data_IF_086536442849
#
_entry.id   IF_086536442849
#
_cell.length_a   1.000
_cell.length_b   1.000
_cell.length_c   1.000
_cell.angle_alpha   90.00
_cell.angle_beta   90.00
_cell.angle_gamma   90.00
#
_symmetry.space_group_name_H-M   'P 1'
#
loop_
_entity.id
_entity.type
_entity.pdbx_description
1 polymer ?
#
# COMPACT_ATOMS: atom_id res chain seq x y z
N UNK A 1 -39.00 -18.19 77.98
CA UNK A 1 -37.24 -18.67 77.79
C UNK A 1 -36.62 -18.99 76.45
N UNK A 2 -36.36 -17.88 76.12
CA UNK A 2 -35.65 -18.20 74.59
C UNK A 2 -34.97 -19.09 74.06
N UNK A 3 -34.82 -20.01 73.16
CA UNK A 3 -34.26 -21.41 72.46
C UNK A 3 -33.99 -20.38 71.18
N UNK A 4 -32.45 -19.79 71.45
CA UNK A 4 -32.11 -19.63 70.32
C UNK A 4 -30.56 -20.07 70.41
N UNK A 5 -30.11 -21.22 69.82
CA UNK A 5 -28.78 -21.98 69.68
C UNK A 5 -29.09 -23.54 68.64
N UNK A 6 -28.89 -23.50 67.65
CA UNK A 6 -28.38 -24.56 66.84
C UNK A 6 -27.31 -24.45 66.25
N UNK A 7 -25.83 -25.13 66.20
CA UNK A 7 -24.17 -24.75 66.25
C UNK A 7 -24.42 -24.65 64.48
N UNK A 8 -23.89 -24.21 63.84
CA UNK A 8 -23.89 -24.03 62.22
C UNK A 8 -23.27 -25.29 61.79
N UNK A 9 -23.69 -25.86 60.94
CA UNK A 9 -23.35 -27.18 60.00
C UNK A 9 -22.41 -26.36 58.66
N UNK A 10 -20.97 -26.92 58.47
CA UNK A 10 -20.86 -26.35 57.49
C UNK A 10 -21.59 -26.69 55.98
N UNK A 11 -21.41 -25.89 55.42
CA UNK A 11 -22.48 -25.84 53.99
C UNK A 11 -21.15 -26.84 53.37
N UNK A 12 -21.66 -27.91 52.95
CA UNK A 12 -20.76 -28.91 51.77
C UNK A 12 -20.31 -27.66 50.88
N UNK A 13 -19.29 -28.06 50.73
CA UNK A 13 -18.15 -27.41 49.41
C UNK A 13 -18.70 -27.91 48.32
N UNK A 14 -19.19 -27.18 47.82
CA UNK A 14 -19.82 -27.68 46.34
C UNK A 14 -18.30 -28.07 45.15
N UNK A 15 -18.20 -29.77 44.81
CA UNK A 15 -17.34 -29.87 44.32
C UNK A 15 -17.78 -29.60 42.94
N UNK A 16 -17.02 -28.89 41.78
CA UNK A 16 -17.42 -28.31 40.83
C UNK A 16 -18.06 -30.27 39.38
N UNK A 17 -19.46 -30.17 39.20
CA UNK A 17 -19.53 -30.87 38.26
C UNK A 17 -19.15 -30.97 37.05
N UNK A 18 -18.79 -32.30 36.33
CA UNK A 18 -18.08 -32.21 35.25
C UNK A 18 -19.12 -31.40 33.96
N UNK A 19 -20.17 -30.61 34.16
CA UNK A 19 -21.21 -30.14 33.81
C UNK A 19 -20.22 -28.53 33.84
N UNK A 20 -20.01 -28.08 34.96
CA UNK A 20 -18.82 -27.09 35.31
C UNK A 20 -18.05 -26.78 34.75
N UNK A 21 -17.02 -27.94 34.62
CA UNK A 21 -15.94 -27.92 33.69
C UNK A 21 -15.61 -27.73 32.79
N UNK A 22 -16.71 -28.62 31.62
CA UNK A 22 -16.78 -28.46 30.43
C UNK A 22 -17.35 -26.91 30.20
N UNK A 23 -18.28 -26.22 30.88
CA UNK A 23 -18.80 -24.93 30.67
C UNK A 23 -17.17 -24.15 30.89
N UNK A 24 -16.51 -23.95 31.78
CA UNK A 24 -15.33 -23.16 31.92
C UNK A 24 -14.20 -23.49 30.33
N UNK A 25 -14.47 -24.79 30.06
CA UNK A 25 -13.40 -24.90 29.24
C UNK A 25 -13.85 -24.61 27.69
N UNK A 26 -15.15 -24.56 27.68
CA UNK A 26 -15.79 -24.20 26.43
C UNK A 26 -15.68 -22.33 26.44
N UNK A 27 -16.21 -21.74 27.17
CA UNK A 27 -15.84 -20.43 27.49
C UNK A 27 -14.28 -19.97 27.35
N UNK A 28 -13.56 -20.49 27.92
CA UNK A 28 -12.31 -20.49 27.66
C UNK A 28 -12.24 -20.90 25.93
N UNK A 29 -12.05 -20.86 25.17
CA UNK A 29 -11.67 -21.80 24.26
C UNK A 29 -13.02 -20.87 22.90
N UNK A 30 -13.96 -20.41 23.09
CA UNK A 30 -14.57 -19.68 22.51
C UNK A 30 -13.72 -17.96 22.78
N UNK A 31 -13.29 -17.59 23.78
CA UNK A 31 -12.43 -16.00 24.40
C UNK A 31 -11.19 -16.56 23.74
N UNK A 32 -10.55 -17.49 23.06
CA UNK A 32 -9.34 -17.76 22.57
C UNK A 32 -9.54 -17.53 21.31
N UNK A 33 -9.99 -18.25 20.69
CA UNK A 33 -10.82 -18.23 19.30
C UNK A 33 -11.14 -16.36 19.02
N UNK A 34 -11.74 -15.70 19.92
CA UNK A 34 -12.02 -13.97 19.79
C UNK A 34 -11.05 -13.99 19.60
N UNK A 35 -10.48 -14.03 20.89
CA UNK A 35 -8.90 -13.07 20.53
C UNK A 35 -7.79 -13.76 19.46
N UNK A 36 -7.93 -14.59 19.04
CA UNK A 36 -7.26 -15.20 17.19
C UNK A 36 -7.65 -13.83 16.41
N UNK A 37 -9.15 -14.04 16.24
CA UNK A 37 -9.79 -13.19 14.91
C UNK A 37 -9.01 -11.48 15.06
N UNK A 38 -9.13 -11.24 16.61
CA UNK A 38 -8.82 -9.66 16.69
C UNK A 38 -7.13 -9.61 16.62
N UNK A 39 -6.67 -10.70 16.97
CA UNK A 39 -5.37 -10.69 16.14
C UNK A 39 -5.11 -10.85 15.10
N UNK A 40 -5.90 -11.66 14.06
CA UNK A 40 -5.40 -11.39 12.59
C UNK A 40 -5.98 -10.15 12.00
N UNK A 41 -7.14 -9.10 12.35
CA UNK A 41 -7.69 -7.95 12.11
C UNK A 41 -6.87 -6.76 12.41
N UNK A 42 -5.96 -7.28 13.70
CA UNK A 42 -5.05 -5.90 13.97
C UNK A 42 -3.61 -6.32 12.99
N UNK A 43 -3.30 -7.37 12.68
CA UNK A 43 -2.24 -7.61 11.77
C UNK A 43 -2.99 -7.00 10.02
N UNK A 44 -4.35 -7.26 9.89
CA UNK A 44 -4.49 -7.07 8.58
C UNK A 44 -4.23 -5.37 8.32
N UNK A 45 -4.71 -4.90 9.45
CA UNK A 45 -5.16 -3.04 9.82
C UNK A 45 -3.11 -2.15 9.87
N UNK A 46 -2.60 -2.90 10.40
CA UNK A 46 -1.14 -2.61 10.33
C UNK A 46 -0.70 -2.69 8.98
N UNK A 47 -0.65 -3.84 7.98
CA UNK A 47 -0.37 -4.48 7.02
C UNK A 47 -0.97 -3.10 5.84
N UNK A 48 -2.30 -3.01 5.70
CA UNK A 48 -3.05 -1.69 5.07
C UNK A 48 -2.43 -0.55 5.34
N UNK A 49 -2.65 -0.08 6.88
CA UNK A 49 -1.96 0.83 6.91
C UNK A 49 -0.39 1.62 6.22
N UNK A 50 1.05 0.27 6.38
CA UNK A 50 1.83 0.53 5.81
C UNK A 50 1.88 0.54 4.14
N UNK A 51 0.60 -0.46 3.61
CA UNK A 51 0.53 -0.31 2.26
C UNK A 51 0.31 1.17 1.77
N UNK A 52 -0.75 1.71 2.35
CA UNK A 52 -1.34 2.91 2.91
C UNK A 52 -0.67 4.17 2.31
N UNK A 53 0.44 4.09 3.43
CA UNK A 53 1.82 4.96 3.39
C UNK A 53 3.00 4.78 2.01
N UNK A 54 2.78 3.86 2.02
CA UNK A 54 3.88 3.42 0.54
C UNK A 54 3.43 4.12 -0.98
N UNK A 55 1.85 4.21 -0.90
CA UNK A 55 0.99 4.46 -1.60
C UNK A 55 1.25 5.86 -2.26
N UNK A 56 0.97 6.58 -0.94
CA UNK A 56 0.86 7.83 -1.32
C UNK A 56 2.35 8.30 -1.40
N UNK A 57 3.41 8.00 -0.59
CA UNK A 57 4.94 8.23 -1.00
C UNK A 57 4.81 7.77 -2.50
N UNK A 58 4.61 6.85 -3.17
CA UNK A 58 4.70 6.82 -4.57
C UNK A 58 3.60 8.01 -5.50
N UNK A 59 2.65 8.05 -5.06
CA UNK A 59 2.13 9.43 -5.55
C UNK A 59 3.01 10.74 -5.55
N UNK A 60 3.74 10.83 -4.60
CA UNK A 60 4.16 12.28 -4.04
C UNK A 60 5.90 12.14 -5.47
N UNK A 61 6.31 10.83 -5.56
CA UNK A 61 7.12 10.75 -6.18
C UNK A 61 7.01 10.91 -7.44
N UNK A 62 5.69 10.13 -8.10
CA UNK A 62 5.45 10.53 -9.42
C UNK A 62 4.96 11.45 -9.85
N UNK A 63 4.30 12.40 -8.60
CA UNK A 63 4.20 14.22 -9.08
C UNK A 63 5.54 14.91 -9.19
N UNK A 64 6.65 14.54 -8.42
CA UNK A 64 7.92 15.27 -8.82
C UNK A 64 7.99 14.62 -10.71
N UNK A 65 8.04 13.77 -10.36
CA UNK A 65 8.41 12.96 -11.71
C UNK A 65 7.86 13.85 -12.78
N UNK A 66 6.51 13.72 -13.02
CA UNK A 66 5.68 14.58 -13.73
C UNK A 66 5.88 16.07 -13.78
N UNK A 67 6.07 17.02 -12.99
CA UNK A 67 6.80 18.26 -13.08
C UNK A 67 8.04 18.32 -13.79
N UNK A 68 8.84 17.47 -13.03
CA UNK A 68 10.33 17.32 -13.73
C UNK A 68 10.02 17.32 -15.46
N UNK A 69 9.07 16.56 -16.41
CA UNK A 69 9.24 16.20 -17.05
C UNK A 69 8.18 17.08 -17.88
N UNK A 70 7.08 17.70 -17.43
CA UNK A 70 6.49 18.94 -18.01
C UNK A 70 7.61 20.03 -18.14
N UNK A 71 8.46 20.52 -17.57
CA UNK A 71 9.87 21.26 -17.06
C UNK A 71 10.23 21.32 -18.91
N UNK A 72 10.79 19.82 -18.97
CA UNK A 72 11.73 19.48 -19.97
C UNK A 72 10.68 19.44 -21.46
N UNK A 73 9.83 18.94 -21.31
CA UNK A 73 8.65 19.09 -22.24
C UNK A 73 8.74 20.35 -22.70
N UNK A 74 8.41 21.84 -22.00
CA UNK A 74 8.50 23.36 -22.09
C UNK A 74 9.51 23.88 -22.70
N UNK A 75 11.04 23.36 -22.15
CA UNK A 75 12.26 23.49 -22.40
C UNK A 75 12.56 23.19 -24.31
N UNK A 76 11.72 21.46 -24.54
CA UNK A 76 12.04 20.98 -25.71
C UNK A 76 10.85 22.17 -26.72
N UNK A 77 9.74 22.11 -26.22
CA UNK A 77 8.66 22.72 -27.10
C UNK A 77 9.42 24.16 -27.27
N UNK A 78 10.06 25.38 -26.63
CA UNK A 78 10.96 26.52 -26.93
C UNK A 78 11.97 26.20 -27.97
N UNK A 79 12.91 25.18 -27.97
CA UNK A 79 13.88 24.84 -28.73
C UNK A 79 13.37 24.16 -30.59
N UNK A 80 11.90 23.70 -30.07
CA UNK A 80 11.38 23.07 -31.35
C UNK A 80 12.33 22.00 -31.59
N UNK A 81 12.51 21.21 -30.63
CA UNK A 81 12.64 19.82 -30.45
C UNK A 81 11.59 18.94 -30.68
N UNK A 82 11.23 18.15 -31.73
CA UNK A 82 9.87 17.42 -32.19
C UNK A 82 10.41 16.20 -31.85
N UNK A 83 11.20 15.32 -32.01
CA UNK A 83 11.32 14.07 -31.17
C UNK A 83 11.68 13.55 -29.98
N UNK A 84 12.10 14.67 -29.10
CA UNK A 84 12.13 14.71 -27.84
C UNK A 84 10.77 15.00 -27.08
N UNK A 85 9.98 16.28 -27.64
CA UNK A 85 8.64 16.47 -27.23
C UNK A 85 7.49 15.32 -27.39
N UNK A 86 7.97 14.41 -28.82
CA UNK A 86 7.19 13.24 -28.27
C UNK A 86 7.73 12.60 -27.68
N UNK A 87 8.79 11.86 -27.26
CA UNK A 87 9.13 10.82 -26.40
C UNK A 87 9.33 11.34 -24.95
N UNK A 88 8.95 12.57 -24.67
CA UNK A 88 8.12 12.97 -23.56
C UNK A 88 7.18 13.27 -23.10
N UNK A 89 6.15 13.29 -24.39
CA UNK A 89 4.70 13.43 -24.21
C UNK A 89 4.18 11.66 -23.82
N UNK A 90 4.88 10.37 -24.59
CA UNK A 90 5.01 9.80 -23.63
C UNK A 90 4.95 9.23 -22.82
N UNK A 91 6.07 9.47 -22.10
CA UNK A 91 6.53 9.32 -20.69
C UNK A 91 5.53 10.09 -19.72
N UNK A 92 5.26 10.88 -19.99
CA UNK A 92 4.01 11.56 -19.39
C UNK A 92 3.06 10.73 -19.01
N UNK A 93 2.58 10.44 -20.37
CA UNK A 93 0.94 10.01 -20.16
C UNK A 93 1.56 8.63 -19.35
N UNK A 94 2.25 7.59 -19.47
CA UNK A 94 2.73 5.93 -18.70
C UNK A 94 2.68 6.99 -17.30
N UNK A 95 3.79 7.91 -16.79
CA UNK A 95 4.00 8.40 -15.49
C UNK A 95 2.51 8.42 -14.81
N UNK A 96 1.92 9.37 -15.28
CA UNK A 96 -0.20 9.80 -15.20
C UNK A 96 -0.74 8.80 -15.05
N UNK A 97 -0.57 8.07 -15.74
CA UNK A 97 -1.20 6.31 -15.56
C UNK A 97 -1.01 5.70 -14.22
N UNK A 98 0.55 5.84 -14.39
CA UNK A 98 0.72 5.03 -12.67
C UNK A 98 0.24 5.57 -11.71
N UNK A 99 0.78 7.23 -11.73
CA UNK A 99 0.08 7.90 -10.63
C UNK A 99 -1.37 7.57 -10.21
N UNK A 100 -1.90 7.70 -11.89
CA UNK A 100 -3.11 7.28 -10.72
C UNK A 100 -3.70 6.38 -10.64
N UNK A 101 -3.30 4.94 -11.02
CA UNK A 101 -3.18 3.72 -10.13
C UNK A 101 -3.26 3.99 -8.79
N UNK A 102 -1.82 4.50 -8.49
CA UNK A 102 -1.67 4.94 -6.82
C UNK A 102 -2.75 4.96 -6.36
N UNK A 103 -3.36 6.58 -6.70
CA UNK A 103 -4.66 7.26 -6.35
C UNK A 103 -6.14 6.45 -5.68
N UNK A 104 -6.17 5.67 -6.79
CA UNK A 104 -7.29 4.56 -7.05
C UNK A 104 -6.71 3.49 -5.84
N UNK A 105 -5.28 2.80 -5.83
CA UNK A 105 -4.66 1.90 -4.63
C UNK A 105 -5.21 2.67 -3.17
N UNK A 106 -4.47 3.87 -3.34
CA UNK A 106 -4.67 4.68 -1.83
C UNK A 106 -6.10 4.80 -1.29
N UNK A 107 -6.84 5.05 -2.24
CA UNK A 107 -8.29 5.82 -1.78
C UNK A 107 -8.76 4.06 -1.17
N UNK A 108 -8.76 2.66 -1.71
CA UNK A 108 -9.56 1.52 -1.24
C UNK A 108 -9.13 0.83 -0.32
N UNK A 109 -7.41 1.52 -0.08
CA UNK A 109 -6.49 0.95 1.15
C UNK A 109 -6.91 1.99 2.26
N UNK A 110 -7.12 3.16 2.33
CA UNK A 110 -7.97 4.17 3.16
C UNK A 110 -9.03 3.55 3.63
N UNK A 111 -10.39 3.29 2.79
CA UNK A 111 -11.53 2.68 3.16
C UNK A 111 -11.37 1.39 4.01
N UNK A 112 -10.47 0.50 3.45
CA UNK A 112 -10.00 -0.89 4.05
C UNK A 112 -9.67 -0.07 5.52
N UNK A 113 -8.89 0.40 5.80
CA UNK A 113 -8.13 0.67 7.39
C UNK A 113 -9.33 1.62 7.45
N UNK A 114 -9.95 2.59 7.26
CA UNK A 114 -11.34 3.24 7.84
C UNK A 114 -12.12 1.85 8.67
N UNK A 115 -12.29 1.10 7.46
CA UNK A 115 -13.58 -0.15 8.22
C UNK A 115 -12.75 -0.86 9.73
N UNK A 116 -11.70 -1.24 9.17
CA UNK A 116 -11.30 -2.19 10.32
C UNK A 116 -11.05 -1.52 11.71
N UNK A 117 -10.76 -0.04 11.78
CA UNK A 117 -10.33 1.16 12.75
C UNK A 117 -11.67 1.20 13.63
N UNK A 118 -13.05 1.48 12.27
CA UNK A 118 -14.28 1.37 13.21
C UNK A 118 -14.91 0.18 13.77
N UNK A 119 -14.23 -1.04 13.05
CA UNK A 119 -14.69 -2.69 13.85
C UNK A 119 -13.68 -2.72 15.17
N UNK A 120 -12.48 -2.88 15.16
CA UNK A 120 -11.70 -2.91 16.08
C UNK A 120 -11.29 -1.83 17.25
N UNK A 121 -11.96 -0.48 17.33
CA UNK A 121 -11.98 0.32 18.07
C UNK A 121 -12.99 1.37 18.11
N UNK A 122 -13.91 1.23 17.14
CA UNK A 122 -15.28 2.34 17.08
C UNK A 122 -14.54 3.75 17.21
N UNK A 123 -13.53 3.71 16.05
CA UNK A 123 -13.47 4.60 15.54
C UNK A 123 -14.03 5.09 14.23
N UNK A 124 -14.50 6.60 14.48
CA UNK A 124 -14.95 6.94 12.81
C UNK A 124 -13.69 7.72 12.02
N UNK A 125 -13.22 7.11 10.96
CA UNK A 125 -12.27 7.88 10.30
C UNK A 125 -13.24 8.08 9.19
N UNK A 126 -12.97 9.90 9.39
CA UNK A 126 -13.59 10.30 7.79
C UNK A 126 -12.32 10.52 6.70
N UNK A 127 -12.33 10.08 5.57
CA UNK A 127 -11.72 9.91 4.64
C UNK A 127 -12.09 11.27 3.51
N UNK A 128 -11.44 12.23 3.54
CA UNK A 128 -11.31 13.65 2.81
C UNK A 128 -10.78 13.35 1.60
N UNK A 129 -11.87 12.62 0.93
CA UNK A 129 -11.47 12.88 -1.13
C UNK A 129 -11.24 14.56 -1.00
N UNK A 130 -10.46 15.13 -1.24
CA UNK A 130 -10.61 16.40 -2.29
C UNK A 130 -11.21 16.25 -3.10
N UNK A 131 -12.71 16.94 -3.16
CA UNK A 131 -13.52 16.90 -4.70
C UNK A 131 -12.60 17.37 -5.20
N UNK A 132 -12.81 16.50 -6.63
CA UNK A 132 -12.53 17.14 -7.98
C UNK A 132 -12.55 18.41 -8.96
N UNK A 133 -13.08 19.38 -8.02
CA UNK A 133 -13.52 21.01 -8.51
C UNK A 133 -12.38 21.97 -8.40
N UNK A 134 -10.97 21.51 -8.09
CA UNK A 134 -9.90 21.88 -8.33
C UNK A 134 -9.21 21.67 -10.07
N UNK A 135 -9.31 20.88 -10.39
CA UNK A 135 -8.30 20.42 -11.49
C UNK A 135 -8.23 21.66 -12.30
N UNK A 136 -7.92 22.25 -12.19
CA UNK A 136 -7.03 24.02 -12.68
C UNK A 136 -6.57 22.73 -14.26
N UNK A 137 -7.13 23.29 -15.43
CA UNK A 137 -6.52 22.61 -16.97
C UNK A 137 -5.04 23.19 -16.95
N UNK A 138 -3.99 21.95 -16.62
CA UNK A 138 -2.65 21.85 -17.16
C UNK A 138 -2.28 21.23 -17.80
N UNK A 139 -3.02 20.55 -18.20
CA UNK A 139 -2.72 19.47 -20.01
C UNK A 139 -3.64 19.96 -20.82
N UNK A 140 -4.10 21.36 -21.17
CA UNK A 140 -4.82 21.51 -22.75
C UNK A 140 -3.75 22.08 -23.70
N UNK A 141 -2.34 21.79 -23.38
CA UNK A 141 -1.24 22.10 -24.31
C UNK A 141 -0.85 20.51 -25.30
N UNK A 142 -1.78 19.35 -25.06
CA UNK A 142 -1.57 18.41 -25.37
C UNK A 142 -2.06 18.13 -26.59
N UNK A 143 -3.41 18.60 -27.13
CA UNK A 143 -4.01 18.49 -29.00
C UNK A 143 -3.66 19.63 -29.66
N UNK A 144 -1.78 19.64 -29.56
CA UNK A 144 -1.35 19.78 -31.38
C UNK A 144 -1.88 18.49 -31.97
N UNK A 145 -2.95 18.46 -32.20
CA UNK A 145 -3.71 17.61 -33.51
C UNK A 145 -2.64 17.81 -34.25
N UNK A 146 -1.60 16.77 -34.97
CA UNK A 146 -0.43 17.14 -35.93
C UNK A 146 -1.84 16.53 -37.24
N UNK A 147 -2.97 17.04 -37.50
CA UNK A 147 -3.51 17.47 -39.06
C UNK A 147 -2.63 17.73 -39.43
N UNK A 148 -1.76 17.19 -40.37
CA UNK A 148 -0.78 17.58 -41.61
C UNK A 148 0.80 17.63 -41.67
N UNK A 149 1.13 16.13 -41.05
CA UNK A 149 2.59 16.21 -41.89
C UNK A 149 2.63 14.93 -41.83
N UNK A 150 2.94 14.64 -43.59
CA UNK A 150 3.27 13.30 -44.14
C UNK A 150 4.29 12.73 -43.72
N UNK A 151 4.04 11.49 -42.95
CA UNK A 151 4.98 10.50 -42.66
C UNK A 151 5.94 10.11 -44.25
N UNK A 152 6.75 10.70 -43.71
CA UNK A 152 8.05 10.00 -44.59
C UNK A 152 8.50 8.81 -44.10
N UNK A 153 8.33 7.67 -45.09
CA UNK A 153 8.74 6.68 -45.18
C UNK A 153 10.24 6.45 -45.00
N UNK A 154 11.02 6.02 -43.98
CA UNK A 154 12.37 6.11 -43.80
C UNK A 154 12.58 4.75 -44.49
N UNK A 155 12.56 4.22 -45.74
CA UNK A 155 13.21 2.73 -45.84
C UNK A 155 15.06 3.20 -45.41
N UNK A 156 15.07 3.02 -44.40
CA UNK A 156 16.29 2.87 -44.16
C UNK A 156 17.04 1.57 -43.48
N UNK A 157 17.97 0.88 -43.91
CA UNK A 157 18.17 -0.33 -44.20
C UNK A 157 18.53 -1.08 -42.42
N UNK A 158 18.06 -1.90 -42.19
CA UNK A 158 18.10 -3.17 -41.39
C UNK A 158 19.37 -3.49 -41.03
N UNK A 159 20.69 -3.52 -42.03
CA UNK A 159 21.80 -4.23 -41.83
C UNK A 159 22.71 -3.83 -41.06
N UNK A 160 22.69 -3.44 -39.78
CA UNK A 160 23.80 -2.95 -38.92
C UNK A 160 23.24 -3.37 -37.83
N UNK A 161 22.83 -4.42 -37.26
CA UNK A 161 22.74 -5.18 -36.03
C UNK A 161 23.81 -6.23 -36.20
N UNK A 162 25.22 -5.45 -35.53
CA UNK A 162 26.23 -6.65 -35.36
C UNK A 162 26.18 -6.54 -33.88
N UNK A 163 26.80 -7.94 -33.63
CA UNK A 163 26.43 -8.52 -32.43
C UNK A 163 26.53 -7.59 -31.21
N UNK A 164 25.73 -7.48 -30.33
CA UNK A 164 25.81 -7.35 -29.26
C UNK A 164 26.36 -8.74 -28.19
N UNK A 165 27.60 -8.95 -28.17
CA UNK A 165 27.67 -10.01 -26.91
C UNK A 165 27.62 -9.51 -26.04
N UNK A 166 26.84 -10.05 -25.34
CA UNK A 166 26.17 -10.03 -23.65
C UNK A 166 26.98 -10.74 -23.27
N UNK A 167 28.13 -10.51 -22.51
CA UNK A 167 29.26 -10.67 -21.88
C UNK A 167 28.62 -11.02 -20.29
N UNK A 168 28.28 -12.26 -20.12
CA UNK A 168 27.53 -12.58 -18.62
C UNK A 168 28.02 -12.52 -17.71
N UNK A 169 29.13 -12.13 -17.17
CA UNK A 169 30.21 -12.98 -16.39
C UNK A 169 29.62 -11.90 -14.99
N UNK A 170 28.81 -12.43 -14.17
CA UNK A 170 29.21 -12.71 -12.50
C UNK A 170 29.54 -11.39 -12.24
N UNK A 171 28.21 -10.73 -11.25
CA UNK A 171 28.69 -9.63 -10.68
C UNK A 171 27.15 -9.49 -9.47
N UNK A 172 26.68 -10.41 -8.94
CA UNK A 172 25.99 -10.02 -7.69
C UNK A 172 26.29 -11.58 -6.67
N UNK A 173 27.28 -10.74 -5.85
CA UNK A 173 26.33 -10.97 -4.27
C UNK A 173 26.66 -9.70 -3.28
N UNK A 174 25.24 -8.94 -2.53
CA UNK A 174 25.51 -8.12 -1.46
C UNK A 174 24.64 -7.71 -0.67
N UNK A 175 23.55 -7.90 -1.23
CA UNK A 175 22.06 -7.25 -0.88
C UNK A 175 21.39 -8.52 0.40
N UNK A 176 21.79 -9.71 0.12
CA UNK A 176 21.32 -10.64 0.98
C UNK A 176 22.43 -11.06 2.10
N UNK A 177 23.26 -9.75 2.24
CA UNK A 177 24.17 -10.39 3.55
C UNK A 177 24.15 -9.48 4.50
N UNK A 178 23.51 -8.63 4.41
CA UNK A 178 22.82 -7.26 5.21
C UNK A 178 21.83 -7.87 6.28
N UNK A 179 20.91 -8.10 5.85
CA UNK A 179 19.70 -8.29 6.11
C UNK A 179 19.77 -9.49 7.56
N UNK A 180 20.82 -10.27 7.58
CA UNK A 180 21.36 -11.23 8.18
C UNK A 180 22.08 -10.77 9.47
N UNK A 181 22.90 -9.93 9.07
CA UNK A 181 23.09 -9.30 10.62
C UNK A 181 23.08 -8.17 11.02
N UNK A 182 21.88 -8.07 10.98
CA UNK A 182 21.00 -6.92 11.57
C UNK A 182 19.94 -7.81 12.51
N UNK A 183 19.65 -9.26 12.11
CA UNK A 183 18.77 -10.20 13.05
C UNK A 183 19.54 -10.27 14.70
N UNK A 184 20.84 -10.51 14.31
CA UNK A 184 21.58 -10.65 15.16
C UNK A 184 21.94 -10.15 16.49
N UNK A 185 21.96 -8.54 16.53
CA UNK A 185 21.94 -7.73 16.69
C UNK A 185 20.51 -7.56 18.06
N UNK A 186 19.57 -7.87 17.76
CA UNK A 186 18.55 -7.35 18.42
C UNK A 186 17.74 -8.56 19.14
N UNK A 187 18.43 -9.53 19.88
CA UNK A 187 18.63 -10.81 20.68
C UNK A 187 19.64 -10.90 21.75
N UNK A 188 20.09 -9.03 22.13
CA UNK A 188 20.54 -9.30 23.46
C UNK A 188 20.46 -7.73 24.05
N UNK A 189 19.11 -7.88 24.39
CA UNK A 189 18.64 -7.02 25.73
C UNK A 189 17.93 -7.89 26.39
#
# INVERSE_FOLDING_TARGET
MDITSRPGYPRPRRVPTESSIGARLLHRALAADQSRHRLEQVEKLVKNELMLVRACEQVILLNDKIRGLSTRYQAARAENFKSFRYNIRIRLAIVEGIRNMYYEFARDRAEDVADLRKELYDQTVQIVTASDDDEDDVTSDYEDVTSDESYESYDDDASDLEDFDVDRSAGEPEVEAELLRNEEKNTEI
#
